data_IF_711088693184
#
_entry.id   IF_711088693184
#
_cell.length_a   1.000
_cell.length_b   1.000
_cell.length_c   1.000
_cell.angle_alpha   90.00
_cell.angle_beta   90.00
_cell.angle_gamma   90.00
#
_symmetry.space_group_name_H-M   'P 1'
#
loop_
_entity.id
_entity.type
_entity.pdbx_description
1 polymer ?
#
# COMPACT_ATOMS: atom_id res chain seq x y z
N UNK A 1 -32.52 -27.20 52.39
CA UNK A 1 -32.15 -28.46 51.47
C UNK A 1 -32.46 -27.60 50.20
N UNK A 2 -31.32 -26.63 49.40
CA UNK A 2 -31.43 -26.15 48.29
C UNK A 2 -30.22 -26.93 47.26
N UNK A 3 -31.17 -27.41 46.41
CA UNK A 3 -30.17 -27.96 45.22
C UNK A 3 -29.09 -27.00 44.76
N UNK A 4 -28.15 -26.80 44.26
CA UNK A 4 -27.14 -26.28 43.45
C UNK A 4 -27.25 -26.80 41.81
N UNK A 5 -27.16 -26.56 40.74
CA UNK A 5 -27.00 -26.96 39.20
C UNK A 5 -26.06 -27.19 38.37
N UNK A 6 -25.82 -28.38 38.67
CA UNK A 6 -23.99 -28.84 37.74
C UNK A 6 -24.05 -27.42 36.45
N UNK A 7 -22.77 -27.12 36.33
CA UNK A 7 -22.11 -26.60 34.94
C UNK A 7 -22.41 -27.71 33.53
N UNK A 8 -22.82 -27.07 32.71
CA UNK A 8 -22.99 -27.62 31.34
C UNK A 8 -21.40 -27.21 30.40
N UNK A 9 -21.05 -28.80 30.01
CA UNK A 9 -19.51 -28.65 29.45
C UNK A 9 -19.88 -27.56 28.23
N UNK A 10 -18.67 -26.87 28.14
CA UNK A 10 -18.24 -26.32 26.90
C UNK A 10 -18.03 -26.49 25.55
N UNK A 11 -18.73 -26.57 25.08
CA UNK A 11 -18.60 -26.67 23.63
C UNK A 11 -17.83 -25.74 23.05
N UNK A 12 -16.64 -26.61 22.41
CA UNK A 12 -15.72 -26.57 21.58
C UNK A 12 -15.90 -25.29 20.33
N UNK A 13 -15.55 -24.42 20.38
CA UNK A 13 -15.75 -23.58 19.41
C UNK A 13 -14.41 -23.67 18.48
N UNK A 14 -14.30 -24.64 17.04
CA UNK A 14 -13.45 -24.39 16.29
C UNK A 14 -13.52 -23.68 15.12
N UNK A 15 -12.08 -23.23 15.25
CA UNK A 15 -11.49 -22.12 14.04
C UNK A 15 -12.67 -21.86 13.28
N UNK A 16 -12.24 -20.55 12.53
CA UNK A 16 -12.82 -20.02 11.45
C UNK A 16 -12.41 -18.37 11.88
N UNK A 17 -10.94 -18.10 11.69
CA UNK A 17 -10.33 -16.66 12.00
C UNK A 17 -8.92 -16.52 11.03
N UNK A 18 -8.82 -17.57 9.87
CA UNK A 18 -7.96 -17.42 9.12
C UNK A 18 -7.79 -16.21 7.77
N UNK A 19 -8.99 -15.38 7.78
CA UNK A 19 -9.79 -14.88 6.50
C UNK A 19 -9.39 -13.15 6.45
N UNK A 20 -9.44 -12.91 7.33
CA UNK A 20 -9.91 -11.29 7.80
C UNK A 20 -8.27 -10.26 8.29
N UNK A 21 -7.32 -10.62 7.94
CA UNK A 21 -6.46 -9.70 8.23
C UNK A 21 -5.60 -9.50 7.38
N UNK A 22 -5.34 -9.19 5.83
CA UNK A 22 -4.60 -8.47 4.90
C UNK A 22 -5.92 -7.41 4.57
N UNK A 23 -5.77 -6.31 4.29
CA UNK A 23 -6.43 -4.71 4.04
C UNK A 23 -7.47 -5.41 2.75
N UNK A 24 -8.40 -5.08 3.59
CA UNK A 24 -9.89 -5.69 2.29
C UNK A 24 -9.64 -4.49 1.51
N UNK A 25 -8.65 -3.68 1.04
CA UNK A 25 -9.09 -1.83 0.25
C UNK A 25 -8.92 -2.87 -1.14
N UNK A 26 -8.78 -3.77 -1.52
CA UNK A 26 -8.84 -4.68 -3.07
C UNK A 26 -9.87 -5.37 -2.88
N UNK A 27 -11.13 -5.53 -2.82
CA UNK A 27 -12.22 -6.49 -3.38
C UNK A 27 -12.20 -5.99 -4.53
N UNK A 28 -12.32 -6.63 -6.01
CA UNK A 28 -12.13 -6.11 -7.17
C UNK A 28 -13.09 -8.24 -6.63
N UNK A 29 -14.29 -8.54 -7.04
CA UNK A 29 -14.65 -9.71 -6.97
C UNK A 29 -14.34 -10.50 -8.19
N UNK A 30 -13.94 -11.37 -7.51
CA UNK A 30 -12.77 -12.87 -8.60
C UNK A 30 -13.71 -13.66 -8.23
N UNK A 31 -15.00 -13.39 -9.61
CA UNK A 31 -16.06 -14.68 -9.02
C UNK A 31 -15.25 -15.69 -10.41
N UNK A 32 -14.88 -17.08 -9.80
CA UNK A 32 -14.35 -18.50 -10.71
C UNK A 32 -15.18 -18.80 -11.46
N UNK A 33 -14.67 -19.12 -12.70
CA UNK A 33 -15.75 -19.83 -13.62
C UNK A 33 -14.89 -21.06 -13.61
N UNK A 34 -15.50 -22.11 -14.09
CA UNK A 34 -15.39 -23.37 -14.24
C UNK A 34 -14.81 -23.66 -15.38
N UNK A 35 -13.62 -23.96 -15.74
CA UNK A 35 -12.88 -24.62 -16.69
C UNK A 35 -13.67 -25.76 -17.96
N UNK A 36 -14.14 -25.08 -19.19
CA UNK A 36 -14.58 -26.25 -20.10
C UNK A 36 -13.45 -26.49 -20.49
N UNK A 37 -12.70 -27.97 -21.21
CA UNK A 37 -12.23 -28.31 -22.14
C UNK A 37 -12.12 -28.13 -23.27
N UNK A 38 -11.08 -28.35 -24.00
CA UNK A 38 -10.81 -28.27 -25.52
C UNK A 38 -10.98 -27.04 -26.18
N UNK A 39 -10.24 -26.11 -26.17
CA UNK A 39 -9.74 -25.29 -27.39
C UNK A 39 -8.30 -24.72 -27.07
N UNK A 40 -7.48 -24.98 -28.16
CA UNK A 40 -5.68 -24.62 -27.79
C UNK A 40 -6.21 -22.83 -27.67
N UNK A 41 -4.90 -22.42 -26.92
CA UNK A 41 -5.00 -21.15 -26.50
C UNK A 41 -4.98 -20.55 -27.88
N UNK A 42 -6.51 -20.06 -28.25
CA UNK A 42 -6.47 -18.42 -29.43
C UNK A 42 -5.95 -17.78 -28.22
N UNK A 43 -5.33 -16.73 -28.93
CA UNK A 43 -4.42 -15.63 -28.78
C UNK A 43 -5.40 -14.66 -28.39
N UNK A 44 -5.14 -14.58 -26.85
CA UNK A 44 -6.08 -13.74 -26.18
C UNK A 44 -6.25 -12.05 -26.62
N UNK A 45 -5.56 -11.89 -27.86
CA UNK A 45 -5.29 -10.51 -28.23
C UNK A 45 -5.36 -10.40 -29.93
N UNK A 46 -5.99 -11.51 -30.24
CA UNK A 46 -6.26 -11.92 -31.55
C UNK A 46 -8.12 -10.43 -32.06
N UNK A 47 -7.74 -9.98 -33.29
CA UNK A 47 -8.96 -9.17 -33.51
C UNK A 47 -9.87 -10.21 -33.61
N UNK A 48 -11.32 -9.38 -33.49
CA UNK A 48 -12.43 -9.99 -33.36
C UNK A 48 -12.89 -9.69 -34.43
N UNK A 49 -13.44 -9.71 -35.14
CA UNK A 49 -14.44 -9.02 -36.02
C UNK A 49 -15.71 -9.56 -36.26
N UNK A 50 -16.69 -8.60 -35.93
CA UNK A 50 -18.31 -8.83 -36.03
C UNK A 50 -19.00 -8.30 -37.21
N UNK A 51 -19.72 -8.79 -37.65
CA UNK A 51 -20.63 -8.08 -38.57
C UNK A 51 -21.88 -7.83 -38.05
N UNK A 52 -22.41 -6.93 -38.00
CA UNK A 52 -23.47 -6.44 -37.62
C UNK A 52 -24.55 -7.33 -38.36
N UNK A 53 -26.20 -7.28 -37.78
CA UNK A 53 -27.53 -7.79 -38.49
C UNK A 53 -28.64 -6.74 -38.14
N UNK A 54 -29.74 -6.73 -38.79
CA UNK A 54 -30.53 -6.03 -38.48
C UNK A 54 -31.49 -5.95 -37.42
N UNK A 55 -31.47 -7.07 -36.87
CA UNK A 55 -31.73 -6.96 -34.98
C UNK A 55 -30.93 -5.35 -34.02
N UNK A 56 -30.03 -5.28 -34.72
CA UNK A 56 -29.39 -4.71 -33.35
C UNK A 56 -29.42 -3.11 -33.70
N UNK A 57 -30.47 -2.54 -35.08
CA UNK A 57 -30.57 -1.51 -35.71
C UNK A 57 -31.13 -0.41 -34.62
N UNK A 58 -30.76 0.89 -34.66
CA UNK A 58 -30.99 1.52 -34.02
C UNK A 58 -30.05 1.69 -31.94
N UNK A 59 -29.40 0.68 -32.01
CA UNK A 59 -28.97 0.44 -30.81
C UNK A 59 -27.74 1.53 -30.50
N UNK A 60 -27.30 1.47 -29.85
CA UNK A 60 -25.97 2.18 -29.20
C UNK A 60 -24.81 1.51 -28.94
N UNK A 61 -23.33 1.59 -30.23
CA UNK A 61 -22.01 0.93 -30.29
C UNK A 61 -21.89 0.37 -29.33
N UNK A 62 -21.62 0.84 -28.01
CA UNK A 62 -21.20 0.14 -26.25
C UNK A 62 -22.34 -0.90 -26.19
N UNK A 63 -23.11 -0.62 -26.35
CA UNK A 63 -24.26 -2.20 -25.82
C UNK A 63 -24.36 -3.30 -26.80
N UNK A 64 -24.43 -3.21 -27.97
CA UNK A 64 -23.84 -4.24 -29.58
C UNK A 64 -22.97 -4.53 -28.96
N UNK A 65 -21.46 -4.22 -29.02
CA UNK A 65 -20.27 -4.68 -29.20
C UNK A 65 -19.90 -5.10 -27.55
N UNK A 66 -20.89 -4.62 -26.37
CA UNK A 66 -20.40 -5.88 -25.08
C UNK A 66 -21.75 -6.78 -25.30
N UNK A 67 -22.67 -7.19 -25.87
CA UNK A 67 -23.56 -8.60 -26.25
C UNK A 67 -22.64 -9.00 -27.08
N UNK A 68 -21.96 -8.53 -27.87
CA UNK A 68 -21.47 -9.81 -28.71
C UNK A 68 -20.04 -10.08 -28.21
N UNK A 69 -19.22 -9.20 -27.24
CA UNK A 69 -18.20 -9.59 -26.89
C UNK A 69 -17.80 -9.85 -25.46
N UNK A 70 -18.97 -11.00 -24.90
CA UNK A 70 -19.26 -10.96 -23.40
C UNK A 70 -18.12 -11.09 -22.27
N UNK A 71 -16.83 -11.64 -23.16
CA UNK A 71 -15.27 -11.59 -22.74
C UNK A 71 -14.87 -10.50 -21.49
N UNK A 72 -15.23 -9.03 -21.97
CA UNK A 72 -14.69 -7.60 -22.15
C UNK A 72 -16.08 -7.48 -21.16
N UNK A 73 -15.35 -6.80 -20.52
CA UNK A 73 -16.64 -5.80 -19.78
C UNK A 73 -16.89 -4.38 -20.37
N UNK A 74 -18.30 -4.34 -20.23
CA UNK A 74 -18.63 -3.03 -21.15
C UNK A 74 -17.88 -1.75 -20.97
N UNK A 75 -17.73 -1.66 -19.47
CA UNK A 75 -16.41 0.06 -19.49
C UNK A 75 -15.22 -0.25 -20.05
N UNK A 76 -14.73 -1.46 -20.13
CA UNK A 76 -13.50 -1.63 -20.74
C UNK A 76 -13.53 -1.53 -22.31
N UNK A 77 -14.55 -2.02 -23.24
CA UNK A 77 -15.06 -2.03 -24.35
C UNK A 77 -15.47 -0.16 -24.50
N UNK A 78 -15.87 0.39 -23.66
CA UNK A 78 -16.30 2.08 -24.21
C UNK A 78 -14.64 2.96 -23.48
N UNK A 79 -13.67 2.08 -22.99
CA UNK A 79 -12.35 2.61 -23.10
C UNK A 79 -11.60 2.51 -24.40
N UNK A 80 -11.89 1.00 -24.93
CA UNK A 80 -11.56 0.65 -26.26
C UNK A 80 -12.17 1.46 -27.60
N UNK A 81 -13.53 1.99 -27.62
CA UNK A 81 -13.82 3.05 -28.73
C UNK A 81 -13.18 4.00 -28.37
N UNK A 82 -13.21 4.55 -27.55
CA UNK A 82 -12.38 6.07 -26.77
C UNK A 82 -11.06 5.77 -27.31
N UNK A 83 -10.54 5.22 -27.33
CA UNK A 83 -9.22 5.10 -27.55
C UNK A 83 -8.73 4.63 -29.18
N UNK A 84 -9.75 4.30 -29.41
CA UNK A 84 -10.10 3.83 -30.80
C UNK A 84 -9.27 2.60 -31.83
N UNK A 85 -9.68 1.85 -30.51
CA UNK A 85 -9.18 -0.20 -31.06
C UNK A 85 -10.81 -0.86 -31.06
N UNK A 86 -11.37 0.01 -31.50
CA UNK A 86 -12.86 -0.31 -31.61
C UNK A 86 -13.28 0.27 -33.11
N UNK A 87 -13.42 -0.21 -34.27
CA UNK A 87 -13.53 0.21 -35.65
C UNK A 87 -15.11 -0.35 -36.02
N UNK A 88 -15.66 0.82 -36.71
CA UNK A 88 -16.77 0.38 -37.35
C UNK A 88 -16.74 1.01 -39.00
N UNK A 89 -16.92 -0.14 -39.87
CA UNK A 89 -16.43 -0.17 -41.46
C UNK A 89 -15.23 0.51 -41.64
N UNK A 90 -14.49 0.30 -40.72
CA UNK A 90 -12.43 0.73 -40.23
C UNK A 90 -12.31 2.01 -40.00
N UNK A 91 -13.30 2.41 -39.52
CA UNK A 91 -12.93 4.24 -39.38
C UNK A 91 -13.41 4.16 -37.44
N UNK A 92 -12.72 4.81 -36.56
CA UNK A 92 -12.94 5.06 -35.14
C UNK A 92 -14.30 5.90 -35.19
N UNK A 93 -15.23 5.77 -34.01
CA UNK A 93 -16.16 5.60 -33.94
C UNK A 93 -16.52 6.35 -32.41
N UNK A 94 -17.71 6.85 -31.89
CA UNK A 94 -18.06 6.99 -30.61
C UNK A 94 -18.87 6.32 -30.09
N UNK A 95 -18.30 6.58 -28.89
CA UNK A 95 -19.14 5.18 -27.86
C UNK A 95 -20.88 5.08 -27.69
N UNK A 96 -21.30 6.46 -27.60
CA UNK A 96 -22.92 6.41 -28.21
C UNK A 96 -23.09 6.62 -29.38
N UNK A 97 -22.40 6.28 -30.69
CA UNK A 97 -22.70 5.86 -31.55
C UNK A 97 -24.28 4.91 -31.90
N UNK A 98 -24.87 5.47 -32.63
CA UNK A 98 -26.06 4.94 -33.12
C UNK A 98 -25.62 3.44 -34.61
N UNK A 99 -25.74 2.18 -34.23
CA UNK A 99 -25.32 1.31 -35.44
C UNK A 99 -27.01 0.76 -35.71
N UNK A 100 -26.43 0.70 -37.63
CA UNK A 100 -27.82 0.11 -38.28
C UNK A 100 -27.82 -1.45 -38.60
N UNK A 101 -27.16 -1.92 -38.34
CA UNK A 101 -27.29 -3.49 -38.56
C UNK A 101 -26.34 -3.79 -39.92
N UNK A 102 -26.03 -3.35 -40.55
CA UNK A 102 -25.10 -3.55 -41.62
C UNK A 102 -23.54 -3.13 -41.53
N UNK A 103 -23.27 -2.92 -40.91
CA UNK A 103 -21.41 -2.31 -40.14
C UNK A 103 -20.99 -3.52 -39.94
N UNK A 104 -19.86 -3.51 -40.60
CA UNK A 104 -18.20 -4.77 -39.75
C UNK A 104 -17.86 -4.11 -38.97
N UNK A 105 -18.20 -4.49 -37.54
CA UNK A 105 -17.07 -3.80 -36.49
C UNK A 105 -15.67 -4.84 -36.29
N UNK A 106 -14.81 -4.47 -35.79
CA UNK A 106 -13.34 -4.88 -35.48
C UNK A 106 -12.64 -4.31 -34.35
N UNK A 107 -12.93 -5.38 -33.47
CA UNK A 107 -12.18 -5.18 -32.00
C UNK A 107 -10.92 -5.44 -31.72
N UNK A 108 -10.21 -4.62 -31.54
CA UNK A 108 -8.86 -5.03 -31.32
C UNK A 108 -8.21 -5.06 -29.92
N UNK A 109 -8.26 -6.14 -29.04
CA UNK A 109 -8.06 -6.43 -27.58
C UNK A 109 -7.12 -5.96 -27.29
N UNK A 110 -6.87 -5.16 -26.48
CA UNK A 110 -5.94 -4.67 -25.63
C UNK A 110 -5.43 -5.52 -24.50
N UNK A 111 -4.25 -5.82 -24.10
CA UNK A 111 -3.71 -6.96 -22.37
C UNK A 111 -4.99 -5.50 -21.51
N UNK A 112 -5.48 -6.39 -20.48
CA UNK A 112 -5.43 -5.15 -19.10
C UNK A 112 -4.83 -4.91 -18.69
N UNK A 113 -4.86 -3.66 -17.99
CA UNK A 113 -3.85 -3.36 -17.37
C UNK A 113 -3.06 -4.14 -16.25
N UNK A 114 -4.49 -4.77 -15.81
CA UNK A 114 -4.34 -5.93 -14.64
C UNK A 114 -3.52 -7.02 -15.60
N UNK A 115 -3.34 -7.07 -16.51
CA UNK A 115 -2.61 -8.42 -16.41
C UNK A 115 -1.04 -8.11 -16.71
N UNK A 116 -0.81 -6.65 -17.05
CA UNK A 116 0.67 -6.23 -16.65
C UNK A 116 0.95 -6.12 -15.27
N UNK A 117 0.23 -5.68 -14.38
CA UNK A 117 0.24 -5.66 -12.87
C UNK A 117 0.98 -6.64 -12.58
N UNK A 118 1.32 -7.99 -12.44
CA UNK A 118 2.70 -8.78 -11.99
C UNK A 118 3.35 -8.97 -13.31
N UNK A 119 3.90 -8.55 -14.29
CA UNK A 119 4.81 -8.13 -15.19
C UNK A 119 6.23 -8.03 -14.13
N UNK A 120 7.31 -8.41 -14.15
CA UNK A 120 8.92 -8.38 -13.56
C UNK A 120 9.40 -7.05 -14.27
N UNK A 121 9.85 -5.96 -13.50
CA UNK A 121 10.25 -4.69 -14.40
C UNK A 121 11.53 -4.38 -13.55
N UNK A 122 12.59 -4.01 -14.28
CA UNK A 122 14.06 -3.57 -13.56
C UNK A 122 13.96 -2.39 -12.87
N UNK A 123 13.71 -2.31 -11.23
CA UNK A 123 13.10 -1.23 -10.94
C UNK A 123 14.31 -1.63 -9.53
N UNK A 124 15.01 -0.85 -9.30
CA UNK A 124 16.18 -0.89 -8.47
C UNK A 124 15.82 -0.75 -6.92
N UNK A 125 16.40 -1.88 -6.08
CA UNK A 125 15.76 -1.99 -4.87
C UNK A 125 16.65 -1.74 -3.55
N UNK A 126 16.93 -0.62 -2.69
CA UNK A 126 17.76 -1.24 -1.84
C UNK A 126 17.34 -1.95 -0.58
N UNK A 127 18.39 -2.71 -0.80
CA UNK A 127 18.13 -4.08 -0.10
C UNK A 127 19.05 -3.73 1.02
N UNK A 128 18.64 -3.44 2.25
CA UNK A 128 19.27 -3.70 3.70
C UNK A 128 19.84 -4.78 4.51
N UNK A 129 18.88 -5.97 4.17
CA UNK A 129 19.20 -7.13 4.72
C UNK A 129 18.12 -8.17 3.69
N UNK A 130 19.38 -9.41 3.41
CA UNK A 130 18.31 -10.61 2.68
C UNK A 130 19.15 -11.66 3.37
N UNK A 131 18.18 -13.06 3.31
CA UNK A 131 18.93 -14.19 3.93
C UNK A 131 18.01 -15.47 3.05
N UNK A 132 17.90 -16.62 3.11
CA UNK A 132 17.09 -17.57 2.77
C UNK A 132 15.34 -17.19 3.04
N UNK A 133 15.17 -16.32 3.98
CA UNK A 133 13.88 -16.62 4.64
C UNK A 133 13.05 -15.44 4.24
N UNK A 134 13.69 -13.75 4.46
CA UNK A 134 13.21 -12.68 4.04
C UNK A 134 14.25 -11.90 3.80
N UNK A 135 13.53 -10.71 3.11
CA UNK A 135 13.96 -9.65 2.62
C UNK A 135 14.00 -8.20 3.38
N UNK A 136 14.60 -7.64 3.71
CA UNK A 136 14.37 -6.16 4.23
C UNK A 136 14.94 -5.51 3.33
N UNK A 137 14.04 -4.18 2.76
CA UNK A 137 14.56 -3.19 1.97
C UNK A 137 14.26 -1.80 2.24
N UNK A 138 14.77 -0.83 2.26
CA UNK A 138 14.73 0.15 2.42
C UNK A 138 13.84 0.94 0.83
N UNK A 139 12.51 1.23 0.79
CA UNK A 139 11.66 1.86 -0.01
C UNK A 139 11.91 2.93 -0.20
N UNK A 140 12.36 3.12 -1.37
CA UNK A 140 12.83 5.42 -1.80
C UNK A 140 11.21 5.59 -1.79
N UNK A 141 11.06 6.96 -1.47
CA UNK A 141 10.11 7.87 -2.00
C UNK A 141 9.73 7.82 -3.27
N UNK A 142 8.11 7.62 -3.44
CA UNK A 142 7.85 8.30 -4.81
C UNK A 142 7.36 6.86 -5.41
N UNK A 143 8.18 5.35 -4.89
CA UNK A 143 7.40 4.52 -5.03
C UNK A 143 6.12 3.55 -4.89
N UNK A 144 5.00 3.40 -5.75
CA UNK A 144 4.35 2.70 -5.01
C UNK A 144 4.59 0.83 -4.81
N UNK A 145 3.68 0.50 -3.87
CA UNK A 145 4.34 -0.53 -3.10
C UNK A 145 3.33 -1.81 -4.35
N UNK A 146 1.85 -1.47 -4.57
CA UNK A 146 1.77 -2.73 -4.82
C UNK A 146 0.58 -2.29 -6.44
N UNK A 147 0.73 -2.95 -7.22
CA UNK A 147 -0.33 -2.43 -8.28
C UNK A 147 -1.46 -1.98 -8.01
N UNK A 148 -2.45 -1.22 -8.83
CA UNK A 148 -3.55 -0.42 -8.55
C UNK A 148 -3.83 0.28 -9.26
N UNK A 149 -5.33 0.96 -9.71
CA UNK A 149 -6.38 1.99 -10.05
C UNK A 149 -5.10 3.02 -10.11
N UNK A 150 -4.86 3.06 -11.34
CA UNK A 150 -3.69 4.37 -11.71
C UNK A 150 -2.38 4.28 -11.78
N UNK A 151 -2.02 3.02 -11.45
CA UNK A 151 -0.30 2.49 -11.04
C UNK A 151 -0.21 0.95 -11.29
N UNK A 152 -0.50 0.40 -12.44
CA UNK A 152 -0.56 -0.72 -13.11
C UNK A 152 0.78 -1.32 -13.21
N UNK A 153 1.73 -0.75 -13.09
CA UNK A 153 3.27 -0.93 -13.63
C UNK A 153 4.62 -0.07 -12.82
N UNK A 154 5.78 -0.12 -12.73
CA UNK A 154 6.26 0.38 -11.89
C UNK A 154 6.11 0.17 -10.67
N UNK A 155 6.04 -0.97 -9.74
CA UNK A 155 5.77 -0.90 -8.85
C UNK A 155 6.43 -1.85 -7.97
N UNK A 156 6.96 -1.79 -6.57
CA UNK A 156 7.71 -2.45 -5.42
C UNK A 156 7.48 -3.40 -6.32
N UNK A 157 6.12 -4.50 -6.13
CA UNK A 157 6.11 -6.02 -6.62
C UNK A 157 6.54 -6.27 -8.13
N UNK A 158 6.39 -4.77 -8.93
CA UNK A 158 7.02 -5.28 -10.46
C UNK A 158 8.52 -5.72 -10.36
N UNK A 159 9.45 -4.70 -9.02
CA UNK A 159 10.88 -4.91 -9.00
C UNK A 159 11.10 -6.13 -8.44
N UNK A 160 10.77 -6.46 -7.23
CA UNK A 160 10.79 -7.92 -6.37
C UNK A 160 10.52 -8.77 -7.66
N UNK A 161 9.60 -8.98 -8.30
CA UNK A 161 9.48 -10.39 -8.92
C UNK A 161 10.08 -10.57 -10.15
N UNK A 162 10.97 -8.98 -10.71
CA UNK A 162 12.30 -8.96 -11.42
C UNK A 162 13.40 -9.39 -10.91
N UNK A 163 14.02 -8.97 -9.76
CA UNK A 163 14.81 -9.32 -8.85
C UNK A 163 15.52 -10.98 -8.35
N UNK A 164 13.53 -11.21 -7.47
CA UNK A 164 13.86 -12.80 -7.15
C UNK A 164 12.69 -13.43 -8.05
N UNK A 165 12.48 -13.87 -9.09
CA UNK A 165 11.71 -14.19 -9.54
C UNK A 165 10.81 -16.09 -9.02
N UNK A 166 11.53 -16.47 -8.36
CA UNK A 166 11.07 -17.55 -6.82
C UNK A 166 9.51 -16.56 -5.87
N UNK A 167 9.93 -15.48 -6.12
CA UNK A 167 8.69 -14.97 -5.69
C UNK A 167 7.58 -14.87 -6.26
N UNK A 168 7.39 -14.84 -7.49
CA UNK A 168 6.31 -15.03 -8.33
C UNK A 168 5.14 -16.42 -7.95
N UNK A 169 5.36 -17.36 -7.03
CA UNK A 169 4.96 -18.14 -6.47
C UNK A 169 4.62 -17.89 -4.74
N UNK A 170 4.70 -16.60 -4.72
CA UNK A 170 4.41 -16.13 -3.24
C UNK A 170 3.54 -15.28 -3.28
N UNK A 171 2.29 -15.19 -2.51
CA UNK A 171 1.17 -14.15 -2.91
C UNK A 171 1.55 -12.62 -2.48
N UNK A 172 1.33 -11.84 -3.36
CA UNK A 172 1.76 -10.99 -3.96
C UNK A 172 3.27 -10.21 -3.54
N UNK A 173 4.06 -11.50 -4.26
CA UNK A 173 5.22 -11.36 -3.94
C UNK A 173 5.85 -11.26 -2.41
N UNK A 174 5.26 -12.04 -1.49
CA UNK A 174 6.45 -11.75 -0.33
C UNK A 174 5.43 -10.84 0.49
N UNK A 175 4.86 -9.72 -0.22
CA UNK A 175 5.14 -8.35 0.46
C UNK A 175 3.72 -8.35 1.72
N UNK A 176 3.50 -7.99 3.14
CA UNK A 176 3.25 -8.40 3.81
C UNK A 176 2.46 -6.98 4.65
N UNK A 177 2.94 -6.15 4.63
CA UNK A 177 2.57 -4.84 4.78
C UNK A 177 3.19 -3.32 3.64
N UNK A 178 2.71 -2.19 3.84
CA UNK A 178 2.75 -1.35 2.80
C UNK A 178 3.13 0.29 3.58
N UNK A 179 3.85 0.64 2.84
CA UNK A 179 4.05 2.08 2.84
C UNK A 179 3.19 3.00 1.93
N UNK A 180 3.29 4.15 2.44
CA UNK A 180 2.77 5.01 1.10
C UNK A 180 3.34 5.61 -0.47
N UNK A 181 2.94 6.02 -1.54
CA UNK A 181 4.07 5.93 -2.41
C UNK A 181 5.16 7.03 -2.12
N UNK A 182 4.76 8.12 -1.51
CA UNK A 182 5.56 9.20 -0.73
C UNK A 182 6.31 9.04 0.61
N UNK A 183 6.53 7.75 0.93
CA UNK A 183 6.64 7.37 2.35
C UNK A 183 7.85 6.49 2.26
N UNK A 184 9.01 6.86 2.26
CA UNK A 184 10.46 6.31 2.79
C UNK A 184 10.54 4.70 3.55
N UNK A 185 11.69 4.14 3.74
CA UNK A 185 11.91 3.66 4.81
C UNK A 185 11.97 1.80 4.76
N UNK A 186 11.95 1.03 5.78
CA UNK A 186 12.13 -0.44 5.93
C UNK A 186 10.77 -0.87 5.53
N UNK A 187 11.19 -1.76 4.70
CA UNK A 187 9.74 -2.98 4.48
C UNK A 187 10.06 -4.36 4.50
N UNK A 188 9.21 -5.67 4.89
CA UNK A 188 10.19 -6.86 5.10
C UNK A 188 9.00 -7.76 4.32
N UNK A 189 10.01 -8.79 3.33
CA UNK A 189 9.26 -9.30 2.31
C UNK A 189 9.59 -11.09 2.68
N UNK A 190 8.83 -11.72 2.77
CA UNK A 190 8.69 -13.04 3.10
C UNK A 190 9.13 -13.50 1.87
N UNK A 191 10.19 -14.67 1.45
CA UNK A 191 10.37 -15.06 0.57
C UNK A 191 10.01 -16.59 -0.29
N UNK A 192 8.94 -16.93 1.12
CA UNK A 192 8.56 -18.09 0.86
C UNK A 192 6.76 -18.05 1.84
N UNK A 193 6.05 -19.15 1.29
CA UNK A 193 4.55 -19.05 2.02
C UNK A 193 4.42 -19.05 3.58
N UNK A 194 5.70 -19.45 4.16
CA UNK A 194 5.56 -20.10 5.63
C UNK A 194 5.91 -19.16 6.24
N UNK A 195 7.12 -18.27 5.81
CA UNK A 195 7.81 -17.60 6.08
C UNK A 195 6.54 -15.73 6.04
N UNK A 196 5.93 -15.66 4.68
CA UNK A 196 4.84 -14.85 4.88
C UNK A 196 3.73 -15.09 5.87
N UNK A 197 3.60 -16.28 5.86
CA UNK A 197 2.39 -16.96 6.94
C UNK A 197 2.71 -16.01 8.08
N UNK A 198 4.05 -16.37 8.61
CA UNK A 198 4.53 -16.39 9.72
C UNK A 198 4.63 -14.61 10.50
N UNK A 199 4.93 -14.29 9.19
CA UNK A 199 5.16 -12.90 9.49
C UNK A 199 3.79 -11.80 9.78
N UNK A 200 2.75 -12.45 8.75
CA UNK A 200 1.34 -11.87 8.81
C UNK A 200 0.97 -12.35 10.28
N UNK A 201 1.21 -13.61 10.98
CA UNK A 201 0.87 -13.61 12.29
C UNK A 201 1.27 -12.60 12.80
N UNK A 202 2.71 -12.41 12.82
CA UNK A 202 2.92 -11.52 14.00
C UNK A 202 2.77 -9.81 13.57
N UNK A 203 2.21 -9.38 12.64
CA UNK A 203 1.63 -8.43 12.34
C UNK A 203 0.43 -8.22 12.87
N UNK A 204 -0.40 -9.29 12.76
CA UNK A 204 -1.77 -9.16 13.43
C UNK A 204 -1.69 -9.22 14.99
N UNK A 205 -0.44 -10.27 15.48
CA UNK A 205 -0.48 -10.09 16.94
C UNK A 205 0.18 -8.93 17.49
N UNK A 206 0.69 -7.93 16.51
CA UNK A 206 0.99 -6.37 17.24
C UNK A 206 2.59 -6.71 17.48
N UNK A 207 3.34 -8.01 17.19
CA UNK A 207 4.43 -7.58 17.76
C UNK A 207 5.41 -7.47 16.72
N UNK A 208 5.49 -6.91 15.43
CA UNK A 208 6.25 -6.62 14.63
C UNK A 208 6.56 -4.59 15.07
N UNK A 209 7.68 -4.44 15.26
CA UNK A 209 7.97 -3.00 15.90
C UNK A 209 8.27 -2.44 14.50
N UNK A 210 7.41 -1.09 14.31
CA UNK A 210 7.15 -0.29 13.31
C UNK A 210 7.54 0.96 13.90
N UNK A 211 8.77 1.78 13.66
CA UNK A 211 9.16 3.27 14.25
C UNK A 211 9.06 3.87 12.91
N UNK A 212 8.49 5.19 12.81
CA UNK A 212 8.76 5.90 12.00
C UNK A 212 9.41 7.30 12.41
N UNK A 213 9.79 8.32 12.12
CA UNK A 213 9.89 9.45 12.38
C UNK A 213 9.36 10.63 10.95
N UNK A 214 8.77 11.30 11.56
CA UNK A 214 7.52 11.94 11.17
C UNK A 214 7.99 13.83 11.55
N UNK A 215 8.19 14.22 10.83
CA UNK A 215 7.63 15.79 10.95
C UNK A 215 6.66 17.01 10.68
N UNK A 216 6.26 17.18 12.15
CA UNK A 216 4.85 17.52 11.67
C UNK A 216 4.96 19.60 12.03
N UNK A 217 3.75 19.68 11.42
CA UNK A 217 3.16 21.22 11.93
C UNK A 217 2.98 21.29 13.45
N UNK A 218 3.47 22.40 13.96
CA UNK A 218 3.74 22.73 15.17
C UNK A 218 3.88 22.36 16.62
N UNK A 219 3.62 22.20 17.59
CA UNK A 219 4.20 21.29 19.02
C UNK A 219 3.71 20.25 20.09
N UNK A 220 3.46 19.40 19.23
CA UNK A 220 2.13 18.47 20.65
C UNK A 220 2.91 18.36 21.18
N UNK A 221 2.22 17.45 22.19
CA UNK A 221 2.63 16.82 23.71
C UNK A 221 3.81 16.15 23.31
N UNK A 222 4.54 15.98 24.49
CA UNK A 222 5.90 15.36 24.52
C UNK A 222 5.55 13.99 24.09
N UNK A 223 4.46 13.16 24.60
CA UNK A 223 4.28 12.22 24.37
C UNK A 223 2.46 11.99 24.29
N UNK A 224 2.46 10.86 23.80
CA UNK A 224 0.96 10.27 23.55
C UNK A 224 0.47 9.17 23.11
N UNK A 225 -0.64 8.92 22.99
CA UNK A 225 -1.21 7.65 22.41
C UNK A 225 -2.70 8.52 21.34
N UNK A 226 -2.91 7.77 20.55
CA UNK A 226 -4.14 7.97 19.43
C UNK A 226 -4.51 6.97 19.42
N UNK A 227 -5.48 6.84 20.08
CA UNK A 227 -6.68 5.49 19.50
C UNK A 227 -7.66 5.71 18.68
N UNK A 228 -7.95 6.01 17.69
CA UNK A 228 -8.84 6.75 16.71
C UNK A 228 -9.36 5.51 15.86
N UNK A 229 -10.17 5.02 15.35
CA UNK A 229 -10.79 4.19 14.53
C UNK A 229 -10.45 5.32 13.21
N UNK A 230 -9.79 4.22 12.19
CA UNK A 230 -9.94 4.57 11.02
C UNK A 230 -10.80 4.17 9.58
N UNK A 231 -11.65 4.98 8.67
CA UNK A 231 -12.60 4.69 7.46
C UNK A 231 -12.46 5.28 6.54
N UNK A 232 -12.37 5.24 5.52
CA UNK A 232 -12.59 5.92 4.43
C UNK A 232 -13.23 7.33 4.68
N UNK A 233 -13.03 8.49 4.01
CA UNK A 233 -13.90 9.78 4.33
C UNK A 233 -15.24 9.86 3.64
N UNK A 234 -16.30 10.27 4.32
CA UNK A 234 -17.36 9.81 3.76
C UNK A 234 -17.71 10.69 2.34
N UNK A 235 -16.81 12.18 1.71
CA UNK A 235 -16.85 12.53 0.80
C UNK A 235 -15.76 12.69 -0.44
N UNK A 236 -14.55 12.30 0.37
CA UNK A 236 -13.86 11.96 -0.63
C UNK A 236 -13.46 11.02 -0.46
N UNK A 237 -13.28 10.05 -1.66
CA UNK A 237 -13.23 8.72 -1.57
C UNK A 237 -11.25 8.67 -1.54
N UNK A 238 -10.40 9.39 -1.99
CA UNK A 238 -9.03 9.29 -2.06
C UNK A 238 -8.65 9.52 -0.70
N UNK A 239 -9.07 10.20 0.36
CA UNK A 239 -9.12 10.36 1.58
C UNK A 239 -9.36 9.26 2.46
N UNK A 240 -8.17 8.77 4.02
CA UNK A 240 -9.28 8.41 5.15
C UNK A 240 -9.39 9.42 5.87
N UNK A 241 -9.90 9.14 7.26
CA UNK A 241 -10.30 9.79 8.36
C UNK A 241 -10.62 8.79 9.69
N UNK A 242 -10.20 9.26 10.31
CA UNK A 242 -10.89 8.86 12.02
C UNK A 242 -12.48 9.13 12.11
N UNK A 243 -12.92 8.03 11.84
CA UNK A 243 -14.33 7.81 11.81
C UNK A 243 -15.00 6.57 13.22
N UNK A 244 -15.89 6.74 13.25
CA UNK A 244 -16.47 5.66 14.10
C UNK A 244 -18.02 5.04 13.55
N UNK A 245 -17.86 5.58 11.90
CA UNK A 245 -19.22 5.09 11.64
C UNK A 245 -19.10 3.34 10.88
N UNK A 246 -19.82 2.58 10.28
CA UNK A 246 -20.24 1.29 9.56
C UNK A 246 -18.61 1.39 8.61
N UNK A 247 -17.68 0.11 9.01
CA UNK A 247 -16.39 -0.17 8.37
C UNK A 247 -14.89 0.70 8.87
N UNK A 248 -15.37 1.56 9.98
CA UNK A 248 -14.12 1.93 10.95
C UNK A 248 -13.48 0.98 11.64
N UNK A 249 -11.94 0.76 11.12
CA UNK A 249 -11.12 -0.17 11.66
C UNK A 249 -10.29 0.23 12.83
N UNK A 250 -9.71 -0.20 14.11
CA UNK A 250 -9.13 0.52 15.23
C UNK A 250 -8.02 0.77 14.55
N UNK A 251 -7.81 1.90 14.88
CA UNK A 251 -5.86 2.39 14.81
C UNK A 251 -5.42 3.01 15.85
N UNK A 252 -4.39 2.69 16.08
CA UNK A 252 -3.11 3.07 17.67
C UNK A 252 -2.20 3.47 17.45
N UNK A 253 -1.51 4.88 17.26
CA UNK A 253 -0.40 5.10 16.98
C UNK A 253 -0.09 5.76 18.41
N UNK A 254 1.08 5.21 19.45
CA UNK A 254 1.80 6.49 19.78
C UNK A 254 3.07 7.37 19.56
N UNK A 255 3.33 8.32 20.07
CA UNK A 255 4.12 9.37 19.43
C UNK A 255 4.81 10.01 20.59
N UNK A 256 6.21 10.05 20.17
CA UNK A 256 7.09 10.79 21.07
C UNK A 256 7.69 12.14 20.32
N UNK A 257 7.56 13.11 20.82
CA UNK A 257 8.46 14.65 20.32
C UNK A 257 9.71 14.24 20.55
N UNK A 258 11.07 14.27 19.53
CA UNK A 258 12.08 14.16 19.84
C UNK A 258 12.66 15.08 20.12
N UNK A 259 12.38 16.25 19.03
CA UNK A 259 13.31 17.96 19.05
C UNK A 259 11.62 18.54 18.53
N UNK A 260 12.43 20.16 18.82
CA UNK A 260 11.15 20.97 18.33
C UNK A 260 12.33 21.98 17.57
N UNK A 261 11.69 23.01 16.33
CA UNK A 261 12.32 23.55 15.34
C UNK A 261 11.33 24.84 14.79
N UNK A 262 11.98 25.30 13.31
CA UNK A 262 11.72 26.26 12.93
C UNK A 262 11.24 25.86 11.62
N UNK A 263 10.09 26.18 10.74
CA UNK A 263 10.29 26.50 9.25
C UNK A 263 9.40 27.35 8.90
N UNK A 264 10.01 28.12 8.25
CA UNK A 264 9.04 29.81 7.56
C UNK A 264 8.38 30.19 8.69
N UNK A 265 9.53 30.61 10.12
CA UNK A 265 9.40 31.07 11.39
C UNK A 265 7.74 30.24 11.82
N UNK A 266 7.80 29.63 11.42
CA UNK A 266 6.37 28.59 12.10
C UNK A 266 6.96 27.20 13.03
N UNK A 267 6.32 26.88 14.32
CA UNK A 267 7.05 25.71 15.27
C UNK A 267 6.65 24.48 13.67
N UNK A 268 7.74 23.58 14.24
CA UNK A 268 7.47 21.79 13.82
C UNK A 268 8.50 21.26 14.85
N UNK A 269 8.23 19.91 14.62
CA UNK A 269 8.92 18.88 15.49
C UNK A 269 9.00 17.92 15.11
N UNK A 270 10.03 17.76 15.12
CA UNK A 270 10.76 15.68 14.90
C UNK A 270 9.65 14.91 16.07
N UNK A 271 8.66 14.05 15.67
CA UNK A 271 8.02 13.26 16.62
C UNK A 271 8.29 11.29 15.78
N UNK A 272 8.92 10.46 16.83
CA UNK A 272 8.76 9.70 16.58
C UNK A 272 6.93 8.92 16.87
N UNK A 273 6.99 7.88 15.68
CA UNK A 273 5.57 7.12 15.46
C UNK A 273 6.03 6.09 15.59
N UNK A 274 5.15 5.03 16.63
CA UNK A 274 5.02 3.51 16.61
C UNK A 274 3.46 3.09 16.49
N UNK A 275 3.53 2.08 15.59
CA UNK A 275 2.36 1.37 14.92
C UNK A 275 2.27 0.18 15.56
N UNK A 276 1.10 0.25 16.29
CA UNK A 276 0.29 -1.28 16.86
C UNK A 276 -0.58 -1.92 15.40
N UNK A 277 -1.29 -0.84 14.99
CA UNK A 277 -1.68 -1.03 13.48
C UNK A 277 -1.04 -0.58 12.32
N UNK A 278 -1.86 -1.05 11.33
CA UNK A 278 -0.78 -0.40 10.34
C UNK A 278 -2.49 0.12 9.10
N UNK A 279 -2.82 0.52 9.41
CA UNK A 279 -4.28 1.59 8.31
C UNK A 279 -3.71 2.40 6.93
N UNK A 280 -4.28 2.51 5.99
CA UNK A 280 -3.89 3.32 4.89
C UNK A 280 -3.71 4.88 5.39
N UNK A 281 -2.60 5.65 5.30
CA UNK A 281 -2.61 6.66 5.70
C UNK A 281 -2.29 7.11 7.42
N UNK A 282 -2.24 6.07 8.23
CA UNK A 282 -2.51 5.94 9.68
C UNK A 282 -1.79 7.02 10.64
N UNK A 283 -0.71 7.06 10.17
CA UNK A 283 0.31 8.17 10.77
C UNK A 283 -0.26 10.17 10.39
N UNK A 284 -0.58 9.86 9.24
CA UNK A 284 -0.58 11.01 8.56
C UNK A 284 -2.09 11.84 9.22
N UNK A 285 -3.12 10.55 9.10
CA UNK A 285 -4.62 11.18 9.52
C UNK A 285 -4.11 11.32 11.09
N UNK A 286 -3.69 10.39 11.83
CA UNK A 286 -3.95 10.49 12.98
C UNK A 286 -2.88 11.98 13.51
N UNK A 287 -1.93 12.34 13.27
CA UNK A 287 -1.55 14.03 13.60
C UNK A 287 -2.25 14.78 12.70
N UNK A 288 -2.85 14.50 11.99
CA UNK A 288 -3.52 15.62 11.73
C UNK A 288 -5.30 16.23 12.19
N UNK A 289 -5.19 14.81 12.68
CA UNK A 289 -6.60 14.54 14.10
C UNK A 289 -6.24 15.63 15.09
N UNK A 290 -4.99 15.18 15.32
CA UNK A 290 -4.33 15.89 16.49
C UNK A 290 -4.36 17.71 16.42
N UNK A 291 -4.63 17.59 15.32
CA UNK A 291 -4.03 19.15 14.83
C UNK A 291 -2.80 19.59 14.56
N UNK A 292 -1.64 18.62 13.93
CA UNK A 292 -0.76 18.58 13.81
C UNK A 292 0.09 17.92 12.78
N UNK A 293 -0.57 18.09 11.68
CA UNK A 293 -0.32 17.51 10.04
C UNK A 293 1.10 17.34 9.19
N UNK A 294 1.31 16.53 8.99
CA UNK A 294 2.62 16.47 8.64
C UNK A 294 3.27 17.61 7.19
N UNK A 295 4.55 18.28 7.39
CA UNK A 295 5.06 19.06 6.69
C UNK A 295 5.28 17.87 5.26
N UNK A 296 4.87 18.89 4.09
CA UNK A 296 4.80 18.67 3.12
C UNK A 296 3.41 17.72 2.39
N UNK A 297 2.51 17.41 3.62
CA UNK A 297 1.41 16.59 3.29
C UNK A 297 0.55 17.15 2.46
N UNK A 298 0.15 17.06 1.28
CA UNK A 298 -0.93 17.64 0.55
C UNK A 298 -2.16 16.86 0.15
N UNK A 299 -2.23 15.67 0.74
CA UNK A 299 -3.72 14.98 1.19
C UNK A 299 -4.07 15.33 2.74
N UNK A 300 -3.59 15.69 3.93
CA UNK A 300 -3.91 15.76 5.51
C UNK A 300 -3.54 17.34 5.52
N UNK A 301 -2.36 18.08 5.19
CA UNK A 301 -1.80 18.98 5.42
C UNK A 301 -2.90 20.61 5.05
N UNK A 302 -2.69 21.71 4.92
CA UNK A 302 -3.79 22.69 5.39
C UNK A 302 -2.57 23.14 4.01
N UNK A 303 -3.55 23.60 3.14
CA UNK A 303 -3.04 23.95 1.90
C UNK A 303 -1.97 25.12 1.50
N UNK A 304 -1.77 26.23 2.22
CA UNK A 304 -0.83 27.26 2.57
C UNK A 304 0.60 26.57 3.54
N UNK A 305 0.79 25.63 3.23
CA UNK A 305 1.89 24.76 4.35
C UNK A 305 2.08 23.61 3.55
N UNK A 306 1.87 23.46 2.46
CA UNK A 306 1.94 22.88 1.74
C UNK A 306 3.43 22.52 1.07
N UNK A 307 3.59 23.59 0.08
CA UNK A 307 5.11 24.06 -0.88
C UNK A 307 5.86 23.81 -0.04
N UNK A 308 6.17 23.98 1.22
CA UNK A 308 7.75 23.87 1.41
C UNK A 308 8.53 22.47 1.61
N UNK A 309 8.03 21.65 1.69
CA UNK A 309 8.66 20.56 0.77
C UNK A 309 7.62 19.44 -0.31
N UNK A 310 8.51 18.60 -0.61
CA UNK A 310 7.52 18.07 -2.09
C UNK A 310 7.30 16.54 -1.84
N UNK A 311 7.31 16.22 -0.60
CA UNK A 311 6.06 14.88 -0.21
C UNK A 311 5.72 15.11 1.58
N UNK A 312 5.13 14.04 2.06
CA UNK A 312 4.96 13.86 3.50
C UNK A 312 6.04 13.78 4.01
N UNK A 313 6.60 14.57 5.33
CA UNK A 313 8.12 14.33 5.78
C UNK A 313 7.92 13.16 7.02
N UNK A 314 7.58 11.37 6.46
CA UNK A 314 7.66 10.54 7.27
C UNK A 314 8.46 9.69 6.10
N UNK A 315 9.53 8.53 7.06
CA UNK A 315 10.23 7.29 6.91
C UNK A 315 9.86 6.81 8.47
N UNK A 316 9.97 5.59 7.56
CA UNK A 316 9.95 4.07 8.44
C UNK A 316 11.36 4.12 8.59
N UNK A 317 11.89 4.51 10.00
CA UNK A 317 13.42 4.31 10.25
C UNK A 317 13.85 3.11 10.67
N UNK A 318 12.91 2.22 12.27
CA UNK A 318 13.31 1.27 12.82
C UNK A 318 11.98 -0.07 12.27
N UNK A 319 12.56 -1.21 12.38
CA UNK A 319 11.80 -2.26 11.81
C UNK A 319 12.67 -3.49 12.75
N UNK A 320 11.63 -3.89 13.37
CA UNK A 320 11.80 -5.40 14.78
C UNK A 320 10.93 -6.49 14.76
N UNK A 321 11.18 -7.41 13.93
CA UNK A 321 9.94 -8.37 14.65
C UNK A 321 11.19 -10.00 14.66
N UNK A 322 10.54 -11.00 15.32
CA UNK A 322 11.04 -12.36 15.76
C UNK A 322 10.94 -13.06 13.92
N UNK A 323 12.20 -13.86 13.90
CA UNK A 323 12.69 -14.57 12.62
C UNK A 323 11.97 -15.32 12.19
N UNK A 324 11.40 -15.16 11.20
CA UNK A 324 10.42 -16.45 10.71
C UNK A 324 11.02 -18.46 11.45
N UNK A 325 12.44 -18.27 10.30
CA UNK A 325 12.68 -19.14 10.37
C UNK A 325 13.47 -19.68 12.13
N UNK A 326 14.29 -19.07 12.52
CA UNK A 326 15.51 -19.07 13.49
C UNK A 326 14.38 -18.68 15.07
N UNK A 327 13.81 -17.81 14.95
CA UNK A 327 13.03 -17.21 16.13
C UNK A 327 13.68 -16.32 16.99
N UNK A 328 15.23 -15.87 16.40
CA UNK A 328 15.61 -14.65 16.98
C UNK A 328 15.22 -13.44 16.90
N UNK A 329 15.36 -12.60 17.37
CA UNK A 329 14.97 -11.14 17.42
C UNK A 329 16.10 -10.67 16.65
N UNK A 330 15.31 -9.89 15.42
CA UNK A 330 15.80 -9.02 14.36
C UNK A 330 15.46 -7.78 14.96
N UNK A 331 16.21 -6.49 14.25
CA UNK A 331 15.97 -5.35 14.25
C UNK A 331 16.45 -4.75 13.01
N UNK A 332 16.13 -3.81 12.73
CA UNK A 332 17.23 -2.93 11.62
C UNK A 332 16.85 -1.35 11.65
N UNK A 333 17.79 -0.59 11.30
CA UNK A 333 17.62 0.75 11.49
C UNK A 333 18.43 1.25 10.18
N UNK A 334 17.89 2.21 9.32
CA UNK A 334 18.42 3.35 8.61
C UNK A 334 18.30 4.81 8.90
N UNK A 335 19.00 5.45 8.27
CA UNK A 335 19.35 6.98 8.40
C UNK A 335 18.29 7.56 7.79
N UNK A 336 17.87 8.66 8.30
CA UNK A 336 16.75 9.36 7.47
C UNK A 336 17.40 9.61 5.59
N UNK A 337 16.00 9.85 4.76
CA UNK A 337 16.55 9.81 3.45
C UNK A 337 17.32 11.41 3.50
N UNK A 338 17.92 11.61 2.32
CA UNK A 338 19.09 12.96 2.30
C UNK A 338 17.75 14.37 2.22
N UNK A 339 16.77 13.87 1.68
CA UNK A 339 15.78 15.32 1.07
C UNK A 339 15.40 15.13 2.63
N UNK A 340 15.10 14.32 3.38
CA UNK A 340 14.46 14.70 5.13
C UNK A 340 14.78 14.87 6.27
N UNK A 341 16.75 14.79 5.75
CA UNK A 341 17.60 15.31 6.61
C UNK A 341 17.83 16.96 6.54
N UNK A 342 17.83 17.16 5.26
CA UNK A 342 18.27 18.58 4.44
C UNK A 342 17.53 19.26 5.11
N UNK A 343 16.22 18.90 4.97
CA UNK A 343 14.74 19.85 5.83
C UNK A 343 14.86 19.39 7.18
N UNK A 344 15.27 18.56 8.17
CA UNK A 344 15.90 18.90 9.64
C UNK A 344 16.59 19.83 10.02
N UNK A 345 17.96 19.97 9.15
CA UNK A 345 18.66 21.24 9.20
C UNK A 345 18.30 22.19 8.75
N UNK A 346 17.01 22.41 8.21
CA UNK A 346 16.61 23.39 7.51
C UNK A 346 16.01 24.01 9.03
N UNK A 347 14.96 23.23 9.66
CA UNK A 347 14.70 23.38 11.03
C UNK A 347 14.93 23.61 12.21
N UNK A 348 16.51 23.41 12.00
CA UNK A 348 17.45 23.99 13.09
C UNK A 348 17.71 22.31 13.94
N UNK A 349 16.95 21.34 13.44
CA UNK A 349 17.43 20.06 14.33
C UNK A 349 18.17 19.27 13.86
N UNK A 350 18.84 18.88 14.84
CA UNK A 350 20.57 17.94 14.47
C UNK A 350 20.08 16.36 14.57
N UNK A 351 20.00 16.15 13.73
CA UNK A 351 20.08 14.25 13.81
C UNK A 351 20.56 13.78 14.61
N UNK A 352 21.93 14.25 14.68
CA UNK A 352 23.22 13.15 15.40
C UNK A 352 23.01 13.77 16.91
N UNK A 353 22.64 14.81 17.06
CA UNK A 353 22.18 15.29 18.60
C UNK A 353 21.01 14.16 19.75
N UNK A 354 20.53 13.91 18.18
CA UNK A 354 19.47 12.68 18.90
C UNK A 354 19.60 11.66 19.22
N UNK A 355 21.15 11.16 18.76
CA UNK A 355 21.82 10.00 18.32
C UNK A 355 22.41 9.58 19.94
N UNK A 356 22.87 10.93 20.43
CA UNK A 356 23.53 10.85 21.54
C UNK A 356 22.91 10.44 22.80
N UNK A 357 23.10 9.23 23.39
CA UNK A 357 22.93 8.73 24.27
C UNK A 357 23.04 9.59 25.52
N UNK A 358 21.89 10.52 26.56
CA UNK A 358 21.97 11.34 27.45
C UNK A 358 22.94 10.58 28.26
N UNK A 359 23.28 9.49 28.63
CA UNK A 359 24.05 9.28 29.83
C UNK A 359 25.64 8.48 29.42
N UNK A 360 26.15 9.42 28.27
CA UNK A 360 27.36 8.68 27.74
C UNK A 360 28.27 9.00 28.21
N UNK A 361 28.65 7.91 29.32
CA UNK A 361 30.29 8.10 29.96
C UNK A 361 31.39 7.75 28.87
N UNK A 362 31.77 8.55 28.40
CA UNK A 362 32.86 8.21 27.53
C UNK A 362 33.81 7.45 28.72
N UNK A 363 33.89 6.45 27.95
CA UNK A 363 35.32 5.47 28.66
C UNK A 363 36.39 6.24 27.73
N UNK A 364 36.87 6.45 28.56
CA UNK A 364 38.69 7.18 28.05
C UNK A 364 39.30 5.73 27.83
N UNK A 365 39.43 5.41 27.16
CA UNK A 365 40.99 4.89 26.83
C UNK A 365 41.78 4.85 27.32
N UNK A 366 42.49 5.07 27.87
CA UNK A 366 43.69 5.26 28.62
C UNK A 366 45.01 4.33 28.26
N UNK A 367 45.23 4.74 27.36
CA UNK A 367 46.59 3.86 27.09
C UNK A 367 47.67 4.81 27.61
N UNK A 368 47.96 3.79 29.33
CA UNK A 368 48.90 4.31 29.54
C UNK A 368 50.17 3.25 28.91
N UNK A 369 51.34 3.93 28.13
CA UNK A 369 52.37 3.23 27.78
C UNK A 369 52.75 3.05 29.32
N UNK A 370 53.60 1.69 29.09
CA UNK A 370 54.87 1.64 29.97
C UNK A 370 55.51 0.27 29.26
#
# INVERSE_FOLDING_TARGET
>A
MILNPEPKPAEQAQDNALDHAIDDDAEADFEGDVLDEDVGPADPLAPIELNLTPDVCGERLDKVVAKLVPQFSRGRLQSWIEDGFVTVDGKPAKVRATVYGDEKIVVLPQAAPEDVAFAPEPIDIDVVYEDDHLIVINKPAGLVVHPGAGNWSGTLLNGLLHRWPQLGGVPRAGIVHRLDKDTSGLMVIGKDLATQTDLVRQLQARSVKREYWALAWGTPRLSGTIDAPMGRHQRDRVKMAVSTGLGAKPAITHYERLASGELDRRPVSLVQCRLETGRTHQIRVHMAHLGYPLVGDYVYGKPHLTGVFHRQALQARRLGLVHPATGEHCEWEIMLADDFRALLEECGIDEEALHRDPDGEFEDDDYDDA
#
